data_IF_178084932387
#
_entry.id   IF_178084932387
#
_cell.length_a   1.000
_cell.length_b   1.000
_cell.length_c   1.000
_cell.angle_alpha   90.00
_cell.angle_beta   90.00
_cell.angle_gamma   90.00
#
_symmetry.space_group_name_H-M   'P 1'
#
loop_
_entity.id
_entity.type
_entity.pdbx_description
1 polymer ?
#
# COMPACT_ATOMS: atom_id res chain seq x y z
N UNK A 1 7.24 -23.16 9.82
CA UNK A 1 6.53 -21.57 10.06
C UNK A 1 5.47 -21.34 9.75
N UNK A 2 4.30 -21.20 10.10
CA UNK A 2 3.19 -21.87 9.07
C UNK A 2 3.21 -19.96 8.65
N UNK A 3 2.65 -19.94 7.49
CA UNK A 3 2.30 -18.80 6.33
C UNK A 3 1.34 -17.75 7.41
N UNK A 4 1.51 -16.60 7.27
CA UNK A 4 0.01 -15.82 8.25
C UNK A 4 -0.84 -15.76 7.45
N UNK A 5 -2.30 -16.00 8.13
CA UNK A 5 -3.59 -15.65 7.04
C UNK A 5 -3.41 -14.42 6.61
N UNK A 6 -4.38 -14.22 5.30
CA UNK A 6 -4.73 -13.12 5.08
C UNK A 6 -5.09 -11.76 5.78
N UNK A 7 -6.24 -12.16 6.77
CA UNK A 7 -6.06 -11.11 7.61
C UNK A 7 -5.30 -10.82 8.46
N UNK A 8 -4.39 -11.21 8.69
CA UNK A 8 -2.71 -11.15 9.66
C UNK A 8 -1.99 -10.76 8.93
N UNK A 9 -1.98 -10.79 7.64
CA UNK A 9 -1.00 -10.14 6.25
C UNK A 9 -1.44 -8.89 6.17
N UNK A 10 -2.82 -8.66 5.98
CA UNK A 10 -3.54 -6.83 6.05
C UNK A 10 -2.93 -6.62 7.27
N UNK A 11 -3.27 -6.77 8.68
CA UNK A 11 -2.84 -6.47 10.05
C UNK A 11 -1.13 -5.80 10.07
N UNK A 12 -0.37 -6.74 9.60
CA UNK A 12 0.46 -6.73 9.49
C UNK A 12 1.03 -4.95 8.49
N UNK A 13 0.64 -5.20 7.13
CA UNK A 13 0.99 -4.53 6.49
C UNK A 13 0.80 -3.06 6.66
N UNK A 14 -0.93 -2.80 7.70
CA UNK A 14 -1.26 -1.76 7.69
C UNK A 14 0.05 -1.06 9.04
N UNK A 15 0.22 -2.25 9.91
CA UNK A 15 1.08 -1.79 11.36
C UNK A 15 2.01 -1.05 10.61
N UNK A 16 3.17 -1.58 9.47
CA UNK A 16 4.18 -1.34 8.93
C UNK A 16 3.49 0.25 8.48
N UNK A 17 2.75 0.20 7.69
CA UNK A 17 2.40 1.50 7.00
C UNK A 17 2.42 2.78 8.08
N UNK A 18 1.82 2.58 9.11
CA UNK A 18 1.78 3.50 10.71
C UNK A 18 3.23 3.41 11.54
N UNK A 19 3.71 2.33 11.48
CA UNK A 19 5.59 2.24 11.84
C UNK A 19 6.17 3.81 10.77
N UNK A 20 5.83 3.32 10.01
CA UNK A 20 7.16 4.18 8.68
C UNK A 20 6.66 5.50 8.53
N UNK A 21 4.65 5.98 9.12
CA UNK A 21 4.47 6.99 9.00
C UNK A 21 5.36 8.12 9.81
N UNK A 22 5.05 7.07 11.21
CA UNK A 22 6.25 8.04 12.78
C UNK A 22 7.82 7.92 12.43
N UNK A 23 8.55 7.38 11.71
CA UNK A 23 9.78 7.15 11.12
C UNK A 23 10.05 8.38 10.60
N UNK A 24 8.67 8.95 9.23
CA UNK A 24 9.27 9.79 8.35
C UNK A 24 8.11 11.31 8.70
N UNK A 25 7.20 11.47 9.99
CA UNK A 25 6.66 11.94 10.07
C UNK A 25 6.80 13.70 9.53
N UNK A 26 8.19 14.02 9.97
CA UNK A 26 8.80 15.33 10.42
C UNK A 26 9.52 15.48 8.60
N UNK A 27 9.57 14.44 7.50
CA UNK A 27 9.69 14.67 6.20
C UNK A 27 8.59 14.77 5.71
N UNK A 28 7.37 14.53 5.61
CA UNK A 28 6.06 13.90 4.76
C UNK A 28 5.27 15.10 5.55
N UNK A 29 5.40 15.69 6.55
CA UNK A 29 4.68 16.79 7.37
C UNK A 29 3.02 16.14 7.53
N UNK A 30 3.73 14.56 8.01
CA UNK A 30 1.75 14.33 8.81
C UNK A 30 2.29 13.01 9.94
N UNK A 31 1.61 13.00 10.73
CA UNK A 31 1.45 12.42 11.85
C UNK A 31 0.94 11.07 11.61
N UNK A 32 -0.04 10.74 10.56
CA UNK A 32 -0.79 9.57 10.19
C UNK A 32 -1.35 9.96 9.27
N UNK A 33 -1.71 8.92 8.26
CA UNK A 33 -2.75 8.66 7.01
C UNK A 33 -4.00 8.78 7.49
N UNK A 34 -5.11 9.36 7.12
CA UNK A 34 -6.20 9.63 6.93
C UNK A 34 -7.10 7.93 7.21
N UNK A 35 -8.06 7.90 7.62
CA UNK A 35 -9.12 6.73 8.09
C UNK A 35 -9.36 6.46 6.79
N UNK A 36 -9.61 6.94 5.37
CA UNK A 36 -10.12 5.99 4.10
C UNK A 36 -9.19 5.73 3.18
N UNK A 37 -7.96 6.41 3.99
CA UNK A 37 -7.05 5.62 3.12
C UNK A 37 -6.28 4.47 3.63
N UNK A 38 -6.55 4.21 4.88
CA UNK A 38 -6.00 3.19 5.65
C UNK A 38 -7.01 1.60 5.11
N UNK A 39 -8.55 2.39 5.53
CA UNK A 39 -9.61 1.46 5.03
C UNK A 39 -9.24 0.99 3.83
N UNK A 40 -9.27 1.92 2.52
CA UNK A 40 -9.31 1.55 1.15
C UNK A 40 -7.67 0.37 1.13
N UNK A 41 -6.64 0.61 1.93
CA UNK A 41 -5.62 -0.48 1.96
C UNK A 41 -5.88 -2.06 2.34
N UNK A 42 -6.62 -1.66 3.85
CA UNK A 42 -7.56 -3.18 4.08
C UNK A 42 -8.33 -3.93 3.58
N UNK A 43 -8.97 -3.22 2.43
CA UNK A 43 -10.02 -3.50 1.37
C UNK A 43 -9.59 -3.99 -0.02
N UNK A 44 -8.59 -3.25 -0.35
CA UNK A 44 -8.31 -3.76 -1.92
C UNK A 44 -7.10 -5.28 -1.84
N UNK A 45 -7.46 -6.31 -2.02
CA UNK A 45 -6.68 -7.50 -2.08
C UNK A 45 -5.42 -7.43 -3.12
N UNK A 46 -4.08 -6.57 -2.17
CA UNK A 46 -3.04 -6.40 -2.91
C UNK A 46 -2.18 -7.67 -3.60
N UNK A 47 -2.74 -8.90 -2.83
CA UNK A 47 -2.16 -10.52 -3.36
C UNK A 47 -2.56 -10.41 -4.45
N UNK A 48 -3.75 -10.11 -5.36
CA UNK A 48 -4.11 -10.57 -6.79
C UNK A 48 -3.07 -9.14 -7.73
N UNK A 49 -2.76 -8.22 -7.63
CA UNK A 49 -2.04 -7.10 -8.23
C UNK A 49 -0.38 -8.00 -8.28
N UNK A 50 0.04 -9.35 -7.94
CA UNK A 50 1.39 -9.50 -7.46
C UNK A 50 1.34 -10.86 -8.39
N UNK A 51 2.35 -11.56 -8.72
CA UNK A 51 2.11 -13.01 -9.39
C UNK A 51 2.49 -13.74 -8.28
N UNK A 52 1.61 -14.90 -9.19
CA UNK A 52 1.12 -16.18 -7.80
C UNK A 52 2.35 -16.57 -7.02
N UNK A 53 3.49 -16.50 -7.45
CA UNK A 53 4.72 -17.08 -6.97
C UNK A 53 5.38 -15.87 -5.42
N UNK A 54 4.45 -14.60 -5.71
CA UNK A 54 5.15 -13.23 -4.84
C UNK A 54 4.13 -12.97 -3.56
N UNK A 55 2.63 -13.61 -3.96
CA UNK A 55 1.47 -13.31 -3.07
C UNK A 55 1.85 -13.40 -1.68
N UNK A 56 2.51 -13.99 -0.78
CA UNK A 56 2.92 -14.89 0.51
C UNK A 56 3.83 -13.21 0.94
N UNK A 57 4.72 -12.66 -0.37
CA UNK A 57 5.32 -11.30 0.09
C UNK A 57 4.29 -10.12 -0.12
N UNK A 58 3.01 -10.18 -0.46
CA UNK A 58 2.19 -8.98 -0.97
C UNK A 58 1.79 -8.27 0.27
N UNK A 59 2.33 -8.01 1.26
CA UNK A 59 1.70 -7.60 2.19
C UNK A 59 2.86 -7.03 3.03
N UNK A 60 4.22 -7.30 2.73
CA UNK A 60 5.42 -7.01 3.13
C UNK A 60 5.74 -5.49 2.41
N UNK A 61 5.94 -4.76 3.57
CA UNK A 61 6.17 -2.97 3.18
C UNK A 61 7.25 -2.76 2.27
N UNK A 62 7.23 -3.17 1.12
CA UNK A 62 8.51 -3.17 -0.23
C UNK A 62 7.74 -3.29 -1.14
N UNK A 63 8.91 -2.59 -2.37
CA UNK A 63 8.23 -2.82 -3.66
C UNK A 63 8.49 -4.71 -4.30
N UNK A 64 7.38 -4.94 -5.34
CA UNK A 64 7.54 -6.02 -5.42
C UNK A 64 7.02 -6.49 -7.13
N UNK A 65 8.08 -7.12 -7.89
CA UNK A 65 8.14 -7.00 -8.98
C UNK A 65 7.04 -7.91 -9.92
N UNK A 66 6.71 -6.91 -11.06
CA UNK A 66 5.36 -7.21 -11.18
C UNK A 66 5.57 -8.29 -13.05
N UNK A 67 6.49 -7.95 -13.37
CA UNK A 67 7.08 -8.61 -15.03
C UNK A 67 7.81 -7.07 -16.16
N UNK A 68 8.03 -7.29 -16.89
CA UNK A 68 8.38 -6.28 -17.42
C UNK A 68 9.23 -5.31 -17.38
N UNK A 69 10.14 -5.88 -16.20
CA UNK A 69 10.90 -4.90 -15.71
C UNK A 69 10.39 -3.68 -14.52
N UNK A 70 9.02 -3.89 -14.20
CA UNK A 70 7.98 -3.13 -13.31
C UNK A 70 7.84 -3.65 -12.20
N UNK A 71 7.28 -2.77 -11.22
CA UNK A 71 7.23 -3.19 -10.02
C UNK A 71 5.59 -2.59 -9.43
N UNK A 72 5.26 -3.30 -8.38
CA UNK A 72 3.97 -2.65 -7.73
C UNK A 72 5.04 -1.78 -6.57
N UNK A 73 4.79 -0.51 -6.03
CA UNK A 73 5.14 0.55 -4.93
C UNK A 73 4.83 -0.31 -3.59
N UNK A 74 5.72 0.36 -2.79
CA UNK A 74 5.65 -0.28 -1.43
C UNK A 74 3.79 -0.01 -0.74
N UNK A 75 3.44 -0.27 0.10
CA UNK A 75 2.13 -0.15 0.06
C UNK A 75 2.48 1.18 1.32
N UNK A 76 3.51 1.23 2.20
CA UNK A 76 3.44 2.93 2.57
C UNK A 76 3.56 3.97 1.81
N UNK A 77 4.46 3.96 0.65
CA UNK A 77 4.54 4.77 -0.59
C UNK A 77 2.74 5.29 -1.38
N UNK A 78 2.41 4.30 -1.16
CA UNK A 78 0.86 4.21 -1.91
C UNK A 78 -0.24 4.98 -0.75
N UNK A 79 0.13 4.25 0.37
CA UNK A 79 -0.78 5.26 1.30
C UNK A 79 -0.27 7.01 1.31
N UNK A 80 0.88 7.08 1.42
CA UNK A 80 2.09 8.03 1.57
C UNK A 80 1.30 9.18 0.32
N UNK A 81 1.10 8.50 -0.44
CA UNK A 81 0.67 9.43 -2.21
C UNK A 81 -0.86 9.87 -2.06
N UNK A 82 -1.50 8.58 -1.58
CA UNK A 82 -3.01 9.06 -1.63
C UNK A 82 -3.55 9.85 -0.41
N UNK A 83 -2.92 9.70 0.08
CA UNK A 83 -3.34 10.40 1.62
C UNK A 83 -2.83 12.16 1.18
N UNK A 84 -1.61 12.63 0.53
CA UNK A 84 -1.22 13.84 -0.16
C UNK A 84 -2.73 14.67 -0.52
N UNK A 85 -2.89 13.64 -2.18
CA UNK A 85 -4.03 13.84 -2.99
C UNK A 85 -5.30 14.24 -2.21
N UNK A 86 -4.97 14.00 -1.26
CA UNK A 86 -6.35 14.27 -0.40
C UNK A 86 -7.75 14.43 -0.89
N UNK A 87 -8.04 12.91 -2.02
CA UNK A 87 -9.47 13.18 -2.66
C UNK A 87 -10.34 13.04 -2.02
N UNK A 88 -11.50 13.66 -2.51
CA UNK A 88 -12.66 13.71 -2.45
C UNK A 88 -13.52 12.92 -3.13
N UNK A 89 -15.20 12.82 -3.04
CA UNK A 89 -16.09 11.58 -3.60
C UNK A 89 -16.21 12.54 -5.33
N UNK A 90 -16.43 13.38 -5.32
CA UNK A 90 -16.56 14.04 -6.73
C UNK A 90 -15.26 14.49 -7.63
N UNK A 91 -14.35 14.12 -6.98
CA UNK A 91 -12.56 14.37 -7.63
C UNK A 91 -12.52 13.51 -9.04
N UNK A 92 -12.25 13.87 -9.93
CA UNK A 92 -11.33 12.85 -11.01
C UNK A 92 -10.18 13.07 -10.88
N UNK A 93 -9.44 11.65 -11.30
CA UNK A 93 -8.36 11.40 -10.80
C UNK A 93 -7.71 10.58 -11.95
N UNK A 94 -6.31 11.31 -12.68
CA UNK A 94 -6.06 10.81 -13.86
C UNK A 94 -4.51 10.35 -12.79
N UNK A 95 -4.63 9.03 -13.12
CA UNK A 95 -3.39 8.15 -12.48
C UNK A 95 -2.15 7.76 -13.64
N UNK A 96 -1.05 8.08 -13.95
CA UNK A 96 0.09 7.60 -15.05
C UNK A 96 0.69 6.57 -14.57
N UNK A 97 0.98 5.48 -14.97
CA UNK A 97 1.96 4.14 -15.06
C UNK A 97 0.61 3.84 -14.26
N UNK A 98 -0.55 2.57 -14.49
CA UNK A 98 -1.21 2.20 -13.98
C UNK A 98 -0.50 0.58 -13.37
N UNK A 99 0.62 0.07 -14.33
CA UNK A 99 1.49 -1.05 -13.81
C UNK A 99 1.00 -2.11 -13.83
N UNK A 100 0.40 -2.68 -12.18
CA UNK A 100 0.07 -3.82 -11.84
C UNK A 100 -1.92 -3.48 -12.33
N UNK A 101 -2.64 -2.12 -12.25
CA UNK A 101 -3.47 -1.37 -11.61
C UNK A 101 -3.89 -0.66 -10.94
#
# INVERSE_FOLDING_TARGET
>A
MSLPTHAQGIEQMLADIRTEALYTRDLIGRDAFGARVMSALAKVPREQFVPEALRAAAFDDGPLPIGHGQTISQPYIVALMTDLLATQADHRVLEIGTGSG
#
